data_IF_876753888686
#
_entry.id   IF_876753888686
#
_cell.length_a   1.000
_cell.length_b   1.000
_cell.length_c   1.000
_cell.angle_alpha   90.00
_cell.angle_beta   90.00
_cell.angle_gamma   90.00
#
_symmetry.space_group_name_H-M   'P 1'
#
loop_
_entity.id
_entity.type
_entity.pdbx_description
1 polymer ?
#
# COMPACT_ATOMS: atom_id res chain seq x y z
N UNK A 1 41.58 25.70 30.02
CA UNK A 1 43.19 25.52 28.66
C UNK A 1 42.23 25.68 27.15
N UNK A 2 42.01 26.45 26.57
CA UNK A 2 41.52 26.09 25.84
C UNK A 2 42.41 26.03 24.80
N UNK A 3 41.56 24.79 24.01
CA UNK A 3 42.49 24.13 23.02
C UNK A 3 42.59 24.37 21.89
N UNK A 4 43.56 25.11 21.77
CA UNK A 4 43.93 25.68 20.52
C UNK A 4 43.57 24.44 19.27
N UNK A 5 42.39 23.97 18.98
CA UNK A 5 42.19 22.66 18.23
C UNK A 5 42.56 24.18 16.66
N UNK A 6 43.92 22.79 15.96
CA UNK A 6 44.43 23.88 14.87
C UNK A 6 43.48 23.75 13.90
N UNK A 7 43.36 25.49 13.03
CA UNK A 7 42.50 25.89 12.46
C UNK A 7 41.93 24.52 10.76
N UNK A 8 43.50 24.07 10.87
CA UNK A 8 42.83 23.17 9.78
C UNK A 8 42.45 21.62 10.17
N UNK A 9 42.36 21.83 11.35
CA UNK A 9 41.31 20.34 11.30
C UNK A 9 40.41 20.86 11.95
N UNK A 10 39.72 21.74 12.09
CA UNK A 10 38.22 21.93 12.64
C UNK A 10 37.93 22.36 10.77
N UNK A 11 38.65 22.86 10.02
CA UNK A 11 38.52 22.73 8.34
C UNK A 11 38.00 21.50 7.81
N UNK A 12 39.32 20.66 8.51
CA UNK A 12 38.77 19.25 7.61
C UNK A 12 37.93 18.34 8.53
N UNK A 13 37.75 18.46 9.59
CA UNK A 13 36.60 17.94 10.04
C UNK A 13 35.06 18.37 10.09
N UNK A 14 34.98 19.40 9.32
CA UNK A 14 33.62 20.13 9.06
C UNK A 14 33.76 20.01 7.26
N UNK A 15 34.42 19.59 6.61
CA UNK A 15 34.82 19.41 5.22
C UNK A 15 34.87 17.80 4.57
N UNK A 16 35.28 17.17 5.65
CA UNK A 16 35.06 15.76 5.30
C UNK A 16 34.13 15.17 5.08
N UNK A 17 33.04 15.45 6.19
CA UNK A 17 31.71 14.82 5.55
C UNK A 17 31.00 15.12 4.86
N UNK A 18 31.85 16.11 4.24
CA UNK A 18 30.62 16.77 3.02
C UNK A 18 30.97 16.82 1.56
N UNK A 19 32.85 16.48 1.78
CA UNK A 19 33.21 15.72 0.50
C UNK A 19 32.47 14.35 -0.12
N UNK A 20 32.48 13.28 1.08
CA UNK A 20 31.65 12.11 0.55
C UNK A 20 30.30 11.94 -0.09
N UNK A 21 29.63 12.86 0.11
CA UNK A 21 28.39 13.12 -0.66
C UNK A 21 28.23 13.54 -1.99
N UNK A 22 29.19 14.45 -1.77
CA UNK A 22 29.75 14.98 -3.13
C UNK A 22 30.20 14.22 -4.42
N UNK A 23 31.60 13.22 -3.88
CA UNK A 23 31.93 12.62 -4.80
C UNK A 23 30.87 11.56 -5.00
N UNK A 24 30.19 10.97 -4.32
CA UNK A 24 28.72 10.00 -4.59
C UNK A 24 28.08 10.57 -5.61
N UNK A 25 27.81 12.16 -5.40
CA UNK A 25 26.84 12.85 -6.58
C UNK A 25 27.83 12.81 -7.84
N UNK A 26 28.68 13.04 -7.75
CA UNK A 26 29.67 13.16 -9.08
C UNK A 26 29.40 11.90 -9.93
N UNK A 27 30.09 10.56 -9.08
CA UNK A 27 30.19 9.14 -9.89
C UNK A 27 29.04 9.09 -10.08
N UNK A 28 27.55 9.29 -9.14
CA UNK A 28 25.90 8.84 -9.99
C UNK A 28 25.93 9.95 -10.80
N UNK A 29 25.72 11.15 -11.62
CA UNK A 29 26.03 11.64 -12.40
C UNK A 29 26.63 11.30 -13.68
N UNK A 30 27.80 10.58 -13.46
CA UNK A 30 28.63 10.49 -14.66
C UNK A 30 28.43 9.09 -14.95
N UNK A 31 27.61 8.52 -14.10
CA UNK A 31 27.02 6.74 -14.49
C UNK A 31 25.53 7.08 -15.02
N UNK A 32 24.77 8.25 -14.77
CA UNK A 32 24.02 8.59 -15.65
C UNK A 32 23.69 9.40 -16.77
N UNK A 33 25.12 10.02 -17.30
CA UNK A 33 25.42 10.29 -18.26
C UNK A 33 25.71 9.27 -19.06
N UNK A 34 26.30 8.07 -18.53
CA UNK A 34 26.83 6.93 -19.64
C UNK A 34 25.50 6.01 -19.94
N UNK A 35 24.51 6.19 -18.90
CA UNK A 35 23.41 5.04 -18.92
C UNK A 35 22.50 6.23 -20.26
N UNK A 36 22.85 7.43 -20.20
CA UNK A 36 21.52 7.90 -20.97
C UNK A 36 22.10 7.99 -22.00
N UNK A 37 23.31 7.94 -22.41
CA UNK A 37 24.45 7.39 -24.01
C UNK A 37 24.19 5.89 -24.26
N UNK A 38 24.03 5.04 -23.49
CA UNK A 38 24.01 3.89 -23.98
C UNK A 38 22.55 3.49 -23.76
N UNK A 39 21.49 4.25 -23.80
CA UNK A 39 20.28 3.66 -23.23
C UNK A 39 19.56 2.98 -24.30
N UNK A 40 19.96 3.00 -25.77
CA UNK A 40 19.49 1.93 -26.75
C UNK A 40 20.41 0.28 -26.08
N UNK A 41 21.24 0.74 -26.55
CA UNK A 41 22.14 -1.32 -25.85
C UNK A 41 21.28 -1.31 -24.53
N UNK A 42 21.71 -0.46 -23.98
CA UNK A 42 20.95 -0.93 -22.29
C UNK A 42 19.50 -1.61 -22.36
N UNK A 43 18.26 -1.04 -22.97
CA UNK A 43 17.22 -1.49 -23.69
C UNK A 43 16.97 -2.82 -24.20
N UNK A 44 17.91 -2.70 -25.28
CA UNK A 44 18.18 -3.88 -25.74
C UNK A 44 18.89 -5.04 -25.38
N UNK A 45 20.05 -5.08 -24.72
CA UNK A 45 20.20 -6.12 -23.38
C UNK A 45 19.12 -6.32 -22.32
N UNK A 46 18.77 -5.32 -21.91
CA UNK A 46 17.26 -5.76 -21.18
C UNK A 46 16.07 -6.47 -21.77
N UNK A 47 15.71 -6.10 -23.41
CA UNK A 47 15.00 -7.27 -23.81
C UNK A 47 15.78 -8.59 -24.30
N UNK A 48 16.59 -8.91 -24.35
CA UNK A 48 16.88 -10.02 -24.74
C UNK A 48 17.44 -10.67 -23.07
N UNK A 49 17.28 -10.23 -22.02
CA UNK A 49 17.19 -10.66 -20.81
C UNK A 49 15.78 -11.57 -20.19
N UNK A 50 14.92 -10.53 -20.60
CA UNK A 50 13.35 -10.80 -20.63
C UNK A 50 12.63 -11.59 -21.86
N UNK A 51 13.38 -11.63 -22.66
CA UNK A 51 12.84 -12.96 -23.72
C UNK A 51 12.44 -11.87 -25.05
N UNK A 52 12.38 -12.55 -25.76
CA UNK A 52 11.67 -11.88 -27.66
C UNK A 52 9.78 -12.10 -27.43
N UNK A 53 9.55 -12.41 -26.34
CA UNK A 53 8.18 -13.17 -26.44
C UNK A 53 7.08 -11.89 -26.15
N UNK A 54 7.47 -10.41 -26.06
CA UNK A 54 6.79 -9.34 -25.61
C UNK A 54 7.30 -8.09 -25.68
N UNK A 55 7.82 -7.32 -26.77
CA UNK A 55 8.55 -6.42 -26.97
C UNK A 55 7.88 -5.27 -26.17
N UNK A 56 6.11 -5.11 -26.60
CA UNK A 56 5.47 -4.01 -26.89
C UNK A 56 5.34 -4.13 -24.95
N UNK A 57 5.11 -4.84 -24.28
CA UNK A 57 4.54 -4.92 -22.57
C UNK A 57 5.94 -4.79 -22.18
N UNK A 58 6.84 -4.59 -22.74
CA UNK A 58 8.04 -4.44 -22.24
C UNK A 58 8.57 -3.19 -22.19
N UNK A 59 8.22 -2.39 -23.44
CA UNK A 59 8.42 -1.21 -23.64
C UNK A 59 7.52 -0.37 -22.75
N UNK A 60 5.92 -0.38 -22.74
CA UNK A 60 5.04 -0.10 -22.33
C UNK A 60 5.42 0.31 -20.60
N UNK A 61 6.04 -1.06 -20.05
CA UNK A 61 6.51 -0.81 -18.79
C UNK A 61 7.94 -0.05 -18.03
N UNK A 62 8.29 0.42 -19.30
CA UNK A 62 9.63 1.07 -18.94
C UNK A 62 9.05 2.55 -19.13
N UNK A 63 8.15 2.82 -20.01
CA UNK A 63 7.42 3.88 -19.86
C UNK A 63 6.73 4.48 -19.10
N UNK A 64 5.85 3.68 -18.58
CA UNK A 64 4.90 3.88 -17.20
C UNK A 64 6.11 3.78 -15.69
N UNK A 65 7.41 3.00 -15.85
CA UNK A 65 7.82 3.25 -14.76
C UNK A 65 8.52 5.24 -15.07
N UNK A 66 9.09 5.37 -16.02
CA UNK A 66 9.69 6.48 -16.44
C UNK A 66 8.40 7.82 -16.09
N UNK A 67 7.42 7.79 -16.44
CA UNK A 67 6.28 8.61 -16.11
C UNK A 67 5.73 8.58 -14.59
N UNK A 68 6.17 7.26 -13.62
CA UNK A 68 5.96 7.42 -12.51
C UNK A 68 7.18 8.42 -11.54
N UNK A 69 8.16 7.92 -12.26
CA UNK A 69 9.50 8.61 -11.54
C UNK A 69 9.30 10.13 -11.99
N UNK A 70 8.94 10.75 -12.94
CA UNK A 70 9.13 12.08 -12.76
C UNK A 70 7.90 12.52 -12.63
N UNK A 71 6.91 11.99 -12.73
CA UNK A 71 5.62 12.36 -11.70
C UNK A 71 6.15 12.34 -9.97
N UNK A 72 6.34 11.54 -9.50
CA UNK A 72 7.26 11.26 -8.30
C UNK A 72 8.34 12.70 -7.93
N UNK A 73 9.39 13.16 -8.67
CA UNK A 73 10.16 14.05 -8.66
C UNK A 73 9.51 15.46 -8.67
N UNK A 74 8.24 15.35 -10.08
CA UNK A 74 7.67 16.61 -9.69
C UNK A 74 6.76 17.12 -8.57
N UNK A 75 5.88 15.60 -7.72
CA UNK A 75 5.33 16.20 -6.39
C UNK A 75 6.42 16.50 -5.52
N UNK A 76 7.75 15.90 -5.17
CA UNK A 76 8.52 16.31 -4.39
C UNK A 76 8.99 17.68 -4.69
N UNK A 77 9.39 18.19 -6.03
CA UNK A 77 9.34 19.53 -6.24
C UNK A 77 8.14 20.43 -5.72
N UNK A 78 7.00 20.24 -5.97
CA UNK A 78 6.14 20.95 -5.41
C UNK A 78 5.82 20.73 -3.91
N UNK A 79 5.90 19.81 -3.03
CA UNK A 79 6.16 19.89 -1.57
C UNK A 79 7.26 21.03 -1.07
N UNK A 80 8.22 20.77 -1.59
CA UNK A 80 9.84 21.51 -1.41
C UNK A 80 8.95 22.77 -1.58
N UNK A 81 8.93 23.50 -2.38
CA UNK A 81 8.00 25.21 -2.94
C UNK A 81 7.36 25.33 -1.69
N UNK A 82 6.36 24.39 -1.55
CA UNK A 82 5.12 25.02 -0.72
C UNK A 82 5.70 24.67 0.96
N UNK A 83 6.67 24.09 1.08
CA UNK A 83 7.48 24.27 2.67
C UNK A 83 8.14 25.60 2.41
N UNK A 84 9.27 25.82 1.23
CA UNK A 84 10.41 26.71 1.45
C UNK A 84 9.91 28.15 1.04
N UNK A 85 8.72 28.63 0.24
CA UNK A 85 7.84 29.63 0.13
C UNK A 85 7.50 30.42 1.70
N UNK A 86 6.62 29.78 2.53
CA UNK A 86 6.31 30.02 3.55
C UNK A 86 7.59 30.06 4.46
N UNK A 87 8.30 29.22 4.64
CA UNK A 87 9.77 29.13 5.04
C UNK A 87 10.56 30.83 5.33
N UNK A 88 10.35 31.33 3.94
CA UNK A 88 11.56 32.40 3.49
C UNK A 88 10.42 33.37 3.66
N UNK A 89 9.32 33.47 3.74
CA UNK A 89 7.93 34.31 3.91
C UNK A 89 8.29 34.60 5.68
N UNK A 90 8.38 33.62 6.68
CA UNK A 90 8.33 33.42 8.04
C UNK A 90 9.47 34.39 8.59
N UNK A 91 10.70 33.73 7.97
CA UNK A 91 11.99 34.28 8.37
C UNK A 91 12.41 35.68 7.87
N UNK A 92 11.17 36.36 6.75
CA UNK A 92 11.39 37.58 6.56
C UNK A 92 10.55 38.09 7.69
N UNK A 93 9.63 37.80 7.86
CA UNK A 93 8.74 38.44 8.75
C UNK A 93 9.46 38.69 10.55
N UNK A 94 10.19 37.32 10.61
CA UNK A 94 11.12 37.38 11.77
C UNK A 94 12.39 38.81 11.84
N UNK A 95 12.52 38.87 10.84
CA UNK A 95 13.69 40.14 10.13
C UNK A 95 15.13 39.47 10.58
N UNK A 96 14.75 37.86 10.30
CA UNK A 96 16.11 37.17 9.67
C UNK A 96 17.21 37.54 9.06
N UNK A 97 18.22 38.21 8.61
CA UNK A 97 18.84 38.44 6.91
C UNK A 97 18.67 37.18 6.21
N UNK A 98 18.90 37.65 5.14
CA UNK A 98 19.15 36.77 3.76
C UNK A 98 17.73 35.56 3.86
N UNK A 99 16.62 36.07 4.19
CA UNK A 99 15.85 34.79 4.37
C UNK A 99 15.59 34.34 3.32
N UNK A 100 15.52 34.94 1.67
CA UNK A 100 15.46 34.37 0.72
C UNK A 100 16.65 32.99 -0.10
N UNK A 101 17.62 33.51 0.54
CA UNK A 101 18.94 32.64 0.59
C UNK A 101 18.34 31.21 1.81
N UNK A 102 17.92 31.30 3.21
CA UNK A 102 17.34 30.42 3.69
C UNK A 102 16.46 29.13 3.28
N UNK A 103 15.37 30.09 2.62
CA UNK A 103 14.24 29.41 1.70
C UNK A 103 14.60 28.85 1.04
N UNK A 104 15.83 28.91 -0.23
CA UNK A 104 16.11 28.40 -1.71
C UNK A 104 17.03 26.75 -0.84
N UNK A 105 17.87 27.59 0.44
CA UNK A 105 18.68 26.66 0.62
C UNK A 105 17.54 25.14 1.51
N UNK A 106 16.44 25.74 2.12
CA UNK A 106 15.61 24.88 2.72
C UNK A 106 15.30 23.93 1.30
N UNK A 107 14.06 24.39 0.66
CA UNK A 107 14.01 24.32 -0.84
C UNK A 107 14.99 23.30 -1.03
N UNK A 108 16.55 23.10 -1.68
CA UNK A 108 17.49 22.28 -2.05
C UNK A 108 17.88 21.11 -0.95
N UNK A 109 17.72 21.32 0.17
CA UNK A 109 17.95 20.22 1.35
C UNK A 109 16.96 19.32 1.53
N UNK A 110 15.84 19.44 1.37
CA UNK A 110 14.49 18.93 1.62
C UNK A 110 14.62 17.45 0.58
N UNK A 111 15.26 17.81 -0.26
CA UNK A 111 15.11 16.61 -1.18
C UNK A 111 15.72 15.05 -0.51
N UNK A 112 16.89 15.63 0.59
CA UNK A 112 17.14 14.58 1.50
C UNK A 112 16.33 14.30 2.73
N UNK A 113 15.73 13.13 2.28
CA UNK A 113 14.48 13.19 3.84
C UNK A 113 14.92 13.23 5.00
N UNK A 114 14.52 13.26 6.15
CA UNK A 114 14.56 13.62 7.66
C UNK A 114 15.81 14.18 8.02
N UNK A 115 17.34 14.31 7.31
CA UNK A 115 18.61 15.33 7.63
C UNK A 115 17.65 16.63 6.76
N UNK A 116 17.48 16.90 5.70
CA UNK A 116 17.45 18.20 5.02
C UNK A 116 16.80 19.03 5.72
N UNK A 117 15.50 19.14 5.94
CA UNK A 117 15.15 19.67 7.11
C UNK A 117 15.74 20.46 8.61
N UNK A 118 16.18 19.26 9.14
CA UNK A 118 16.93 19.57 10.12
C UNK A 118 18.55 20.80 9.48
N UNK A 119 19.13 20.34 9.14
CA UNK A 119 20.36 21.17 8.49
C UNK A 119 19.96 22.31 7.71
N UNK A 120 19.07 22.25 6.79
CA UNK A 120 17.68 24.02 6.45
C UNK A 120 17.35 24.54 7.68
N UNK A 121 17.16 24.16 8.81
CA UNK A 121 16.86 24.87 9.79
C UNK A 121 17.87 25.63 10.96
N UNK A 122 19.12 24.43 11.00
CA UNK A 122 19.91 24.85 11.89
C UNK A 122 20.63 25.67 11.91
N UNK A 123 21.01 26.53 10.35
CA UNK A 123 21.91 27.31 10.20
C UNK A 123 21.01 28.75 10.31
N UNK A 124 19.64 28.99 9.94
CA UNK A 124 18.92 29.92 10.61
C UNK A 124 18.79 30.02 11.80
N UNK A 125 18.90 28.84 12.88
CA UNK A 125 18.36 28.83 13.67
C UNK A 125 19.75 29.71 14.51
N UNK A 126 21.16 29.33 14.14
CA UNK A 126 22.71 29.67 14.68
C UNK A 126 22.51 31.13 14.50
N UNK A 127 21.65 31.56 13.28
CA UNK A 127 21.81 33.47 12.87
C UNK A 127 20.83 34.08 13.77
N UNK A 128 19.84 33.13 14.02
CA UNK A 128 19.31 34.10 15.07
C UNK A 128 19.71 33.97 16.66
N UNK A 129 20.49 32.90 17.21
CA UNK A 129 20.74 33.30 18.19
C UNK A 129 21.93 34.44 17.92
N UNK A 130 22.53 34.35 17.01
CA UNK A 130 23.72 35.22 16.73
C UNK A 130 23.14 36.95 16.50
N UNK A 131 21.87 36.92 15.80
CA UNK A 131 21.69 38.49 15.65
C UNK A 131 21.01 39.18 16.92
N UNK A 132 20.10 38.10 17.73
CA UNK A 132 19.06 38.92 18.54
C UNK A 132 19.74 38.68 20.04
N UNK A 133 19.61 39.87 21.20
CA UNK A 133 20.29 39.34 22.16
C UNK A 133 18.68 39.24 22.80
N UNK A 134 18.98 37.62 23.05
CA UNK A 134 17.77 36.99 23.78
C UNK A 134 16.95 35.68 23.59
N UNK A 135 16.42 35.33 23.96
CA UNK A 135 15.84 33.32 23.55
C UNK A 135 14.44 33.65 22.73
N UNK A 136 13.87 34.81 22.34
CA UNK A 136 12.35 34.85 22.04
C UNK A 136 12.73 34.66 20.44
N UNK A 137 13.92 35.27 19.65
CA UNK A 137 13.80 35.41 17.98
C UNK A 137 14.02 33.85 17.56
N UNK A 138 15.18 33.01 18.47
CA UNK A 138 15.43 31.78 18.16
C UNK A 138 14.05 30.50 18.29
N UNK A 139 13.63 31.30 19.52
CA UNK A 139 12.19 30.28 19.74
C UNK A 139 11.50 30.13 18.70
N UNK A 140 10.68 31.71 18.19
CA UNK A 140 9.77 31.46 17.04
C UNK A 140 10.69 31.33 16.01
N UNK A 141 11.91 31.21 15.28
CA UNK A 141 12.66 30.81 14.27
C UNK A 141 12.14 29.41 14.17
N UNK A 142 12.68 28.32 15.69
CA UNK A 142 12.26 26.99 15.43
C UNK A 142 10.45 26.71 15.81
N UNK A 143 10.05 27.40 16.48
CA UNK A 143 8.62 27.14 16.14
C UNK A 143 7.89 27.39 14.77
N UNK A 144 8.87 28.41 13.71
CA UNK A 144 8.34 28.41 12.23
C UNK A 144 8.79 26.83 11.44
N UNK A 145 10.03 26.27 11.63
CA UNK A 145 10.68 25.29 11.44
C UNK A 145 9.67 24.36 11.86
N UNK A 146 9.34 23.62 13.38
CA UNK A 146 8.56 22.68 13.29
C UNK A 146 7.06 22.77 12.73
N UNK A 147 6.01 23.97 12.93
CA UNK A 147 5.45 24.08 12.52
C UNK A 147 4.78 23.82 10.81
N UNK A 148 6.28 24.26 10.23
CA UNK A 148 6.17 23.80 9.15
C UNK A 148 6.73 22.67 8.50
N UNK A 149 7.16 21.84 9.45
CA UNK A 149 7.38 20.16 9.43
C UNK A 149 6.37 19.31 9.58
N UNK A 150 5.40 19.63 10.48
CA UNK A 150 4.29 19.66 11.13
C UNK A 150 3.27 19.20 10.04
N UNK A 151 3.02 20.94 9.47
CA UNK A 151 2.02 20.27 8.41
C UNK A 151 2.18 20.16 7.30
N UNK A 152 3.12 20.21 6.67
CA UNK A 152 3.79 19.82 5.73
C UNK A 152 3.94 18.04 5.78
N UNK A 153 4.49 17.57 6.52
CA UNK A 153 4.51 15.92 7.02
C UNK A 153 3.18 15.59 7.48
N UNK A 154 2.22 16.28 7.49
CA UNK A 154 1.15 15.50 8.63
C UNK A 154 0.09 15.43 7.76
N UNK A 155 -0.05 16.90 6.70
CA UNK A 155 -1.45 17.77 5.73
C UNK A 155 -0.76 17.40 4.55
N UNK A 156 0.08 18.30 3.75
CA UNK A 156 0.31 18.40 2.59
C UNK A 156 0.87 17.18 1.99
N UNK A 157 1.92 15.99 2.58
CA UNK A 157 2.39 15.06 2.27
C UNK A 157 0.82 14.05 2.43
N UNK A 158 0.86 13.98 3.17
CA UNK A 158 -0.79 13.05 3.03
C UNK A 158 -1.52 12.85 1.86
N UNK A 159 -1.85 14.21 1.46
CA UNK A 159 -2.79 15.06 0.37
C UNK A 159 -2.52 14.80 -0.53
N UNK A 160 -0.90 15.43 -1.11
CA UNK A 160 -0.17 15.07 -2.54
C UNK A 160 0.21 13.65 -2.48
N UNK A 161 0.28 12.97 -1.86
CA UNK A 161 0.68 11.20 -2.17
C UNK A 161 -0.30 10.53 -1.62
N UNK A 162 -1.73 10.90 -1.64
CA UNK A 162 -2.92 10.64 -0.72
C UNK A 162 -3.52 9.18 -1.66
N UNK A 163 -2.54 8.40 -2.41
CA UNK A 163 -2.60 6.40 -2.65
C UNK A 163 -1.51 6.10 -2.05
N UNK A 164 -1.74 5.37 -1.18
CA UNK A 164 -0.25 4.36 -0.56
C UNK A 164 0.55 4.17 -2.13
N UNK A 165 1.80 3.99 -2.23
CA UNK A 165 2.39 3.77 -3.59
C UNK A 165 2.32 2.63 -3.68
N UNK A 166 1.57 1.70 -3.37
CA UNK A 166 1.28 0.19 -4.19
C UNK A 166 2.49 -0.31 -3.07
N UNK A 167 3.67 0.30 -2.31
CA UNK A 167 4.46 -0.59 -2.07
C UNK A 167 4.15 -1.11 -0.41
N UNK A 168 4.80 -2.08 0.46
CA UNK A 168 4.79 -2.55 1.57
C UNK A 168 5.76 -1.46 2.54
N UNK A 169 4.87 -1.36 3.63
CA UNK A 169 5.92 -0.17 4.68
C UNK A 169 7.05 -1.15 4.88
N UNK A 170 7.28 -2.48 4.41
CA UNK A 170 8.72 -3.28 4.78
C UNK A 170 9.45 -2.65 3.35
N UNK A 171 8.93 -3.23 2.37
CA UNK A 171 9.28 -2.62 1.16
C UNK A 171 10.34 -1.42 1.31
N UNK A 172 9.52 -0.24 1.85
CA UNK A 172 10.17 0.73 1.64
C UNK A 172 11.02 0.85 2.74
N UNK A 173 11.25 0.22 3.89
CA UNK A 173 12.38 -0.02 4.70
C UNK A 173 13.38 -0.33 4.20
N UNK A 174 13.33 -1.77 3.75
CA UNK A 174 14.25 -2.86 2.80
C UNK A 174 14.95 -1.72 1.55
N UNK A 175 14.46 -0.83 0.79
CA UNK A 175 14.69 -0.18 -0.29
C UNK A 175 15.64 0.96 0.24
N UNK A 176 14.91 1.89 1.75
CA UNK A 176 15.77 2.93 2.02
C UNK A 176 17.10 2.50 2.44
N UNK A 177 17.10 1.09 2.96
CA UNK A 177 18.67 0.47 3.28
C UNK A 177 19.15 0.24 2.16
N UNK A 178 18.74 -0.46 1.29
CA UNK A 178 19.63 -0.60 0.22
C UNK A 178 19.90 0.15 -0.78
N UNK A 179 18.98 1.39 -1.17
CA UNK A 179 19.07 2.45 -2.01
C UNK A 179 20.55 3.07 -1.82
N UNK A 180 20.52 3.43 -0.10
CA UNK A 180 21.10 4.30 0.35
C UNK A 180 22.51 3.65 0.59
N UNK A 181 22.78 2.15 0.99
CA UNK A 181 24.16 1.90 0.82
C UNK A 181 25.00 1.30 -0.65
N UNK A 182 24.11 1.56 -1.66
CA UNK A 182 24.35 1.83 -2.62
C UNK A 182 24.95 3.02 -3.58
N UNK A 183 24.47 3.89 -2.92
CA UNK A 183 24.65 5.49 -3.21
C UNK A 183 24.81 6.47 -2.57
N UNK A 184 24.47 6.12 -1.39
CA UNK A 184 24.64 6.49 -0.01
C UNK A 184 23.17 7.71 0.04
N UNK A 185 23.10 9.49 0.45
CA UNK A 185 22.08 10.01 0.08
C UNK A 185 21.38 10.24 -0.85
N UNK A 186 22.30 9.89 -1.72
CA UNK A 186 21.20 10.25 -3.17
C UNK A 186 20.16 8.89 -3.42
N UNK A 187 20.69 7.93 -2.95
CA UNK A 187 20.11 6.70 -2.85
C UNK A 187 18.73 6.60 -1.92
N UNK A 188 18.88 7.42 -0.94
CA UNK A 188 17.66 7.21 -0.36
C UNK A 188 16.28 8.16 -0.63
N UNK A 189 16.95 9.61 -1.53
CA UNK A 189 16.21 10.38 -2.15
C UNK A 189 15.53 9.36 -3.24
N UNK A 190 15.88 8.54 -4.04
CA UNK A 190 15.55 7.75 -4.96
C UNK A 190 15.44 6.73 -4.39
N UNK A 191 15.14 6.24 -3.26
CA UNK A 191 14.84 4.58 -2.76
C UNK A 191 13.21 4.78 -3.08
N UNK A 192 12.26 5.27 -3.00
CA UNK A 192 10.99 5.01 -3.30
C UNK A 192 10.46 5.30 -4.75
N UNK A 193 11.35 5.90 -5.52
CA UNK A 193 10.60 5.91 -7.09
C UNK A 193 11.49 4.89 -7.58
N UNK A 194 12.71 4.36 -7.90
CA UNK A 194 13.22 3.37 -8.04
C UNK A 194 12.64 2.10 -7.47
N UNK A 195 12.22 1.33 -6.25
CA UNK A 195 11.57 0.86 -5.72
C UNK A 195 10.20 0.50 -6.24
N UNK A 196 9.49 1.90 -6.80
CA UNK A 196 8.13 1.63 -7.31
C UNK A 196 8.42 1.20 -8.81
N UNK A 197 9.07 1.46 -9.25
CA UNK A 197 10.48 0.99 -10.77
C UNK A 197 9.94 -0.03 -10.74
N UNK A 198 10.82 -0.61 -9.66
CA UNK A 198 10.87 -2.52 -9.74
C UNK A 198 9.75 -3.13 -9.64
N UNK A 199 9.02 -2.70 -8.94
CA UNK A 199 7.61 -2.96 -8.46
C UNK A 199 6.31 -3.06 -9.64
N UNK A 200 6.60 -2.07 -10.92
CA UNK A 200 6.21 -1.95 -11.69
C UNK A 200 5.89 -2.81 -12.91
N UNK A 201 7.94 -3.21 -12.79
CA UNK A 201 8.27 -4.50 -13.85
C UNK A 201 8.07 -5.30 -13.21
N UNK A 202 7.92 -5.84 -12.12
CA UNK A 202 7.14 -7.03 -11.81
C UNK A 202 6.08 -7.50 -12.20
N UNK A 203 4.75 -6.32 -12.17
CA UNK A 203 3.36 -6.67 -12.67
C UNK A 203 3.35 -6.81 -14.02
N UNK A 204 4.66 -6.34 -15.04
CA UNK A 204 4.20 -6.53 -16.28
C UNK A 204 5.43 -7.75 -17.14
N UNK A 205 6.26 -8.32 -16.14
CA UNK A 205 6.96 -8.88 -16.79
C UNK A 205 6.92 -9.99 -16.26
N UNK A 206 6.62 -11.47 -16.32
CA UNK A 206 6.46 -12.65 -15.61
C UNK A 206 7.76 -12.52 -14.78
N UNK A 207 8.83 -12.88 -15.82
CA UNK A 207 10.12 -13.29 -15.22
C UNK A 207 10.82 -12.44 -13.33
N UNK A 208 9.77 -11.36 -13.60
CA UNK A 208 10.15 -10.25 -12.30
C UNK A 208 8.99 -10.19 -11.36
N UNK A 209 7.70 -11.21 -11.49
CA UNK A 209 6.49 -11.00 -11.08
C UNK A 209 7.02 -10.95 -8.92
N UNK A 210 8.00 -11.68 -8.90
CA UNK A 210 8.39 -12.20 -7.64
C UNK A 210 8.54 -10.66 -6.81
N UNK A 211 9.29 -9.52 -7.60
CA UNK A 211 9.36 -8.01 -7.01
C UNK A 211 8.23 -7.46 -6.38
N UNK A 212 7.06 -7.86 -7.48
CA UNK A 212 5.56 -7.41 -6.98
C UNK A 212 5.32 -8.24 -5.93
N UNK A 213 4.95 -9.18 -5.87
CA UNK A 213 4.99 -10.16 -4.48
C UNK A 213 5.88 -9.57 -3.25
N UNK A 214 7.13 -9.71 -3.11
CA UNK A 214 8.14 -9.21 -1.99
C UNK A 214 8.34 -8.08 -1.97
N UNK A 215 7.55 -7.41 -2.27
CA UNK A 215 7.63 -5.96 -2.46
C UNK A 215 6.27 -4.74 -2.39
N UNK A 216 5.10 -5.27 -3.58
CA UNK A 216 3.70 -4.53 -3.44
C UNK A 216 3.13 -5.05 -2.40
N UNK A 217 1.91 -4.23 -1.94
CA UNK A 217 0.68 -3.85 -1.49
C UNK A 217 -0.80 -4.96 -1.21
N UNK A 218 -0.26 -5.65 -2.66
CA UNK A 218 -1.84 -6.19 -3.02
C UNK A 218 -2.04 -7.35 -2.13
N UNK A 219 -3.16 -7.91 -1.65
CA UNK A 219 -3.21 -9.42 -0.79
C UNK A 219 -1.97 -10.38 -1.60
N UNK A 220 -1.31 -11.48 -0.65
CA UNK A 220 -0.04 -12.02 -1.43
C UNK A 220 -1.14 -13.28 -1.58
N UNK A 221 -2.28 -13.22 -0.93
CA UNK A 221 -3.21 -14.40 -1.65
C UNK A 221 -4.45 -14.39 -1.83
N UNK A 222 -4.96 -15.17 -2.93
CA UNK A 222 -6.53 -14.82 -3.35
C UNK A 222 -7.03 -15.31 -2.04
N UNK A 223 -8.46 -14.28 -1.93
CA UNK A 223 -9.47 -14.65 -0.73
C UNK A 223 -9.10 -16.06 0.14
N UNK A 224 -9.72 -16.82 -1.16
CA UNK A 224 -10.17 -18.09 -0.89
C UNK A 224 -8.55 -19.19 -0.50
N UNK A 225 -7.57 -18.67 -0.74
CA UNK A 225 -6.27 -19.02 -0.88
C UNK A 225 -5.72 -18.41 0.70
N UNK A 226 -6.63 -17.84 1.51
CA UNK A 226 -5.95 -17.02 2.50
C UNK A 226 -6.92 -17.98 3.64
N UNK A 227 -8.53 -18.01 3.19
CA UNK A 227 -9.32 -18.53 3.90
C UNK A 227 -9.05 -20.07 4.21
N UNK A 228 -8.42 -21.06 3.10
CA UNK A 228 -7.95 -21.66 3.72
C UNK A 228 -7.02 -22.31 4.17
N UNK A 229 -6.14 -21.50 3.71
CA UNK A 229 -4.42 -21.03 5.24
C UNK A 229 -5.21 -21.11 7.00
N UNK A 230 -6.16 -20.48 6.84
CA UNK A 230 -6.85 -20.03 7.95
C UNK A 230 -7.90 -21.25 8.82
N UNK A 231 -8.09 -21.91 8.09
CA UNK A 231 -8.82 -23.36 8.57
C UNK A 231 -7.89 -24.43 8.76
N UNK A 232 -6.55 -24.07 8.04
CA UNK A 232 -5.85 -25.07 7.98
C UNK A 232 -5.07 -24.81 9.24
N UNK A 233 -4.67 -23.73 9.64
CA UNK A 233 -3.98 -23.15 10.96
C UNK A 233 -5.10 -23.64 11.84
N UNK A 234 -6.13 -23.77 11.92
CA UNK A 234 -7.06 -23.91 13.29
C UNK A 234 -7.45 -22.73 14.03
N UNK A 235 -7.88 -21.29 13.39
CA UNK A 235 -7.60 -20.36 13.37
C UNK A 235 -9.03 -19.40 12.73
N UNK A 236 -10.48 -20.33 13.62
CA UNK A 236 -11.65 -19.66 12.72
C UNK A 236 -12.45 -18.19 13.30
N UNK A 237 -11.35 -17.31 14.38
CA UNK A 237 -11.63 -16.50 14.73
C UNK A 237 -11.26 -15.19 13.55
N UNK A 238 -10.17 -15.62 13.06
CA UNK A 238 -9.35 -14.04 11.56
C UNK A 238 -9.56 -15.08 10.62
N UNK A 239 -10.20 -16.22 10.72
CA UNK A 239 -10.82 -16.54 9.64
C UNK A 239 -12.72 -15.91 9.44
N UNK A 240 -12.98 -15.67 10.34
CA UNK A 240 -14.48 -14.52 10.39
C UNK A 240 -14.15 -13.06 10.14
N UNK A 241 -13.40 -12.80 10.74
CA UNK A 241 -12.56 -11.43 11.13
C UNK A 241 -12.43 -11.15 9.26
N UNK A 242 -12.06 -11.90 8.83
CA UNK A 242 -12.04 -11.92 7.16
C UNK A 242 -13.15 -11.88 6.53
N UNK A 243 -14.09 -13.05 7.18
CA UNK A 243 -15.21 -12.89 6.51
C UNK A 243 -16.15 -11.33 6.62
N UNK A 244 -16.07 -11.29 7.91
CA UNK A 244 -16.86 -10.13 8.41
C UNK A 244 -16.68 -8.87 7.20
N UNK A 245 -15.53 -8.69 7.17
CA UNK A 245 -14.77 -7.49 6.42
C UNK A 245 -15.34 -7.62 5.20
N UNK A 246 -15.57 -8.58 4.31
CA UNK A 246 -16.20 -8.96 2.53
C UNK A 246 -17.12 -8.92 3.00
N UNK A 247 -17.86 -9.07 4.07
CA UNK A 247 -19.57 -8.85 4.75
C UNK A 247 -20.26 -7.31 4.67
N UNK A 248 -19.10 -6.35 4.42
CA UNK A 248 -19.65 -5.18 4.76
C UNK A 248 -19.80 -4.56 3.28
N UNK A 249 -19.28 -5.30 2.25
CA UNK A 249 -19.88 -4.84 1.01
C UNK A 249 -20.34 -5.33 0.10
N UNK A 250 -20.94 -7.10 0.62
CA UNK A 250 -21.44 -7.96 -0.04
C UNK A 250 -22.24 -8.74 0.41
N UNK A 251 -22.89 -9.65 -0.16
CA UNK A 251 -23.76 -10.38 0.63
C UNK A 251 -23.14 -11.74 1.16
N UNK A 252 -23.77 -12.76 1.83
CA UNK A 252 -23.46 -13.77 2.64
C UNK A 252 -23.20 -14.83 1.66
N UNK A 253 -24.37 -15.42 0.16
CA UNK A 253 -23.77 -16.15 -0.45
C UNK A 253 -22.75 -15.65 -1.99
N UNK A 254 -22.12 -14.38 -1.65
CA UNK A 254 -21.26 -13.87 -2.58
C UNK A 254 -19.45 -14.95 -1.78
N UNK A 255 -19.90 -14.40 -0.46
CA UNK A 255 -18.64 -14.83 0.29
C UNK A 255 -18.92 -16.28 0.10
N UNK A 256 -19.46 -17.00 0.10
CA UNK A 256 -19.51 -19.02 0.22
C UNK A 256 -19.36 -18.89 -1.30
N UNK A 257 -19.59 -18.66 -2.28
CA UNK A 257 -19.74 -18.82 -3.74
C UNK A 257 -18.15 -18.80 -4.17
N UNK A 258 -17.66 -17.45 -3.82
CA UNK A 258 -16.48 -17.00 -4.88
C UNK A 258 -15.26 -17.16 -3.63
N UNK A 259 -15.06 -17.32 -2.26
CA UNK A 259 -14.22 -17.50 -1.61
C UNK A 259 -14.66 -18.90 -0.34
N UNK A 260 -15.54 -19.23 0.43
CA UNK A 260 -15.86 -20.38 1.29
C UNK A 260 -15.56 -21.58 0.14
N UNK A 261 -16.14 -21.98 -0.69
CA UNK A 261 -16.35 -22.93 -1.09
C UNK A 261 -15.04 -23.54 -2.28
N UNK A 262 -14.41 -22.29 -2.71
CA UNK A 262 -13.30 -22.38 -3.24
C UNK A 262 -11.90 -23.03 -2.57
N UNK A 263 -12.16 -22.13 -1.04
CA UNK A 263 -11.08 -22.44 0.03
C UNK A 263 -11.37 -24.37 0.41
N UNK A 264 -13.09 -24.64 0.43
CA UNK A 264 -13.20 -26.17 0.71
C UNK A 264 -12.54 -27.05 -0.26
N UNK A 265 -12.43 -26.46 -1.69
CA UNK A 265 -12.36 -27.32 -2.87
C UNK A 265 -10.53 -27.31 -2.70
N UNK A 266 -9.73 -26.45 -2.55
CA UNK A 266 -8.30 -26.70 -2.18
C UNK A 266 -7.81 -27.55 -0.98
N UNK A 267 -8.65 -28.01 -0.17
CA UNK A 267 -8.33 -28.55 1.10
C UNK A 267 -8.95 -29.94 0.61
N UNK A 268 -10.32 -30.25 -0.09
CA UNK A 268 -10.26 -31.82 -0.68
C UNK A 268 -9.32 -32.39 -2.22
N UNK A 269 -8.88 -30.79 -2.95
CA UNK A 269 -7.42 -31.70 -3.73
C UNK A 269 -6.24 -31.72 -2.79
N UNK A 270 -5.74 -30.79 -1.95
CA UNK A 270 -4.64 -31.46 -0.89
C UNK A 270 -5.25 -32.89 -0.14
N UNK A 271 -6.59 -33.43 0.12
CA UNK A 271 -6.77 -34.38 0.73
C UNK A 271 -6.35 -35.79 -0.81
N UNK A 272 -6.95 -35.05 -1.56
CA UNK A 272 -6.71 -36.24 -3.42
C UNK A 272 -5.51 -36.61 -3.20
N UNK A 273 -4.61 -35.49 -2.82
CA UNK A 273 -3.38 -35.92 -3.18
C UNK A 273 -2.29 -36.43 -2.18
N UNK A 274 -3.09 -36.62 -1.12
CA UNK A 274 -2.52 -37.41 0.03
C UNK A 274 -1.66 -36.60 1.02
N UNK A 275 -1.77 -35.25 0.86
CA UNK A 275 -0.69 -34.02 1.72
C UNK A 275 -1.84 -33.43 3.67
N UNK A 276 -3.22 -33.63 3.15
CA UNK A 276 -4.08 -33.72 4.15
C UNK A 276 -4.25 -34.56 4.89
N UNK A 277 -3.88 -34.81 6.13
CA UNK A 277 -3.67 -36.19 6.90
C UNK A 277 -5.50 -36.05 7.92
N UNK A 278 -5.93 -37.02 8.15
CA UNK A 278 -7.04 -37.38 9.02
C UNK A 278 -7.40 -36.27 9.92
N UNK A 279 -6.18 -35.50 10.71
CA UNK A 279 -6.44 -34.86 11.93
C UNK A 279 -6.26 -33.69 11.31
N UNK A 280 -5.74 -33.33 10.33
CA UNK A 280 -5.66 -31.53 9.29
C UNK A 280 -7.16 -31.67 8.87
N UNK A 281 -7.78 -32.72 7.89
CA UNK A 281 -8.59 -32.05 7.04
C UNK A 281 -10.35 -32.10 8.53
N UNK A 282 -10.12 -32.98 9.89
CA UNK A 282 -11.13 -31.87 11.15
C UNK A 282 -10.87 -31.30 11.98
N UNK A 283 -9.78 -30.43 11.44
CA UNK A 283 -9.34 -29.60 12.15
C UNK A 283 -9.69 -28.11 11.12
N UNK A 284 -10.02 -28.49 9.72
CA UNK A 284 -10.19 -27.55 8.58
C UNK A 284 -11.63 -27.49 8.66
N UNK A 285 -12.43 -28.47 8.74
CA UNK A 285 -13.85 -28.72 8.79
C UNK A 285 -14.23 -28.31 10.50
N UNK A 286 -14.00 -28.37 11.20
CA UNK A 286 -14.51 -27.92 12.54
C UNK A 286 -13.85 -26.53 12.34
N UNK A 287 -13.19 -26.08 11.76
CA UNK A 287 -13.08 -24.30 11.62
C UNK A 287 -13.83 -23.96 10.69
N UNK A 288 -14.27 -24.58 9.98
CA UNK A 288 -15.42 -24.16 8.75
C UNK A 288 -16.41 -23.77 9.06
N UNK A 289 -17.11 -24.90 9.89
CA UNK A 289 -17.72 -25.34 11.05
C UNK A 289 -18.17 -24.33 11.82
N UNK A 290 -17.05 -23.87 12.23
CA UNK A 290 -16.99 -22.66 13.56
C UNK A 290 -17.21 -21.31 13.05
N UNK A 291 -16.66 -21.02 11.59
CA UNK A 291 -16.62 -19.96 11.08
C UNK A 291 -18.46 -19.70 10.14
N UNK A 292 -19.02 -20.54 9.81
CA UNK A 292 -19.97 -20.60 9.55
C UNK A 292 -21.17 -20.15 10.88
N UNK A 293 -21.14 -21.00 11.99
CA UNK A 293 -20.97 -20.86 13.42
C UNK A 293 -21.04 -19.12 13.33
N UNK A 294 -20.09 -18.68 13.31
CA UNK A 294 -19.70 -17.42 14.20
C UNK A 294 -20.30 -16.48 12.76
N UNK A 295 -20.78 -16.39 11.74
CA UNK A 295 -21.01 -15.71 10.59
C UNK A 295 -23.12 -15.47 11.08
N UNK A 296 -23.66 -16.41 12.00
CA UNK A 296 -25.18 -16.06 11.98
C UNK A 296 -25.13 -15.03 12.60
N UNK A 297 -24.58 -14.37 13.40
CA UNK A 297 -25.32 -13.02 13.41
C UNK A 297 -25.19 -12.39 12.15
N UNK A 298 -24.39 -12.20 11.34
CA UNK A 298 -24.07 -11.24 10.36
C UNK A 298 -25.40 -11.99 9.29
N UNK A 299 -25.54 -13.94 8.76
CA UNK A 299 -26.73 -13.97 8.46
C UNK A 299 -27.96 -13.84 8.45
N UNK A 300 -28.22 -13.25 9.90
CA UNK A 300 -29.41 -12.80 10.66
C UNK A 300 -29.89 -11.36 10.11
N UNK A 301 -28.85 -10.82 10.09
CA UNK A 301 -28.94 -9.24 9.76
C UNK A 301 -28.97 -9.17 8.17
N UNK A 302 -28.63 -10.12 7.72
CA UNK A 302 -28.70 -10.00 5.84
C UNK A 302 -30.33 -10.62 5.55
N UNK A 303 -30.80 -11.26 6.88
CA UNK A 303 -32.00 -11.96 6.24
C UNK A 303 -33.47 -10.30 7.23
N UNK A 304 -33.05 -10.44 8.06
CA UNK A 304 -34.14 -8.63 8.44
C UNK A 304 -34.12 -7.73 7.75
N UNK A 305 -32.80 -7.78 6.74
CA UNK A 305 -33.43 -6.53 5.76
C UNK A 305 -34.04 -6.82 4.36
N UNK A 306 -33.84 -8.24 3.91
CA UNK A 306 -34.17 -8.96 3.07
C UNK A 306 -36.08 -8.59 3.40
N UNK A 307 -36.29 -9.35 4.84
CA UNK A 307 -37.55 -8.74 5.03
C UNK A 307 -38.34 -7.28 5.26
N UNK A 308 -37.97 -6.67 5.75
CA UNK A 308 -37.97 -5.15 4.91
C UNK A 308 -38.16 -4.12 3.64
N UNK A 309 -37.63 -5.15 2.87
CA UNK A 309 -38.08 -4.59 1.42
C UNK A 309 -39.40 -5.16 0.85
N UNK A 310 -40.21 -6.32 1.31
CA UNK A 310 -41.26 -6.36 0.60
C UNK A 310 -42.15 -5.77 0.31
N UNK A 311 -42.58 -4.99 0.57
CA UNK A 311 -43.69 -4.05 0.22
C UNK A 311 -43.60 -2.53 -0.47
N UNK A 312 -41.97 -2.61 -1.17
CA UNK A 312 -41.65 -1.34 -1.97
C UNK A 312 -42.02 -1.95 -3.48
N UNK A 313 -42.19 -3.33 -3.75
CA UNK A 313 -42.83 -3.81 -4.99
C UNK A 313 -43.81 -3.63 -5.89
N UNK A 314 -44.58 -2.37 -4.99
CA UNK A 314 -46.06 -1.77 -5.81
C UNK A 314 -45.83 -0.48 -7.11
N UNK A 315 -44.75 -0.16 -7.38
CA UNK A 315 -44.73 0.64 -8.58
C UNK A 315 -43.26 0.93 -9.50
N UNK A 316 -43.40 0.47 -10.31
CA UNK A 316 -42.00 0.07 -10.94
C UNK A 316 -40.93 1.24 -10.68
N UNK A 317 -40.08 1.35 -10.63
CA UNK A 317 -38.75 2.68 -11.07
C UNK A 317 -37.36 1.27 -9.89
N UNK A 318 -36.23 1.59 -11.25
CA UNK A 318 -34.76 0.35 -11.14
C UNK A 318 -34.15 0.73 -10.14
N UNK A 319 -34.77 0.79 -8.56
CA UNK A 319 -33.68 1.02 -7.48
C UNK A 319 -33.57 -0.11 -6.52
N UNK A 320 -33.27 -1.53 -6.77
CA UNK A 320 -32.23 -2.17 -5.48
C UNK A 320 -31.08 -2.31 -5.64
N UNK A 321 -30.40 -2.29 -4.75
CA UNK A 321 -29.19 -3.42 -5.10
C UNK A 321 -27.63 -1.88 -4.75
N UNK A 322 -27.54 -1.15 -3.89
CA UNK A 322 -26.45 -0.48 -3.59
C UNK A 322 -25.88 -0.01 -1.83
N UNK A 323 -25.99 -1.45 -1.07
CA UNK A 323 -25.29 -1.35 0.26
C UNK A 323 -24.31 -0.27 0.10
N UNK A 324 -24.42 0.49 0.38
CA UNK A 324 -23.41 1.98 0.18
C UNK A 324 -21.73 1.76 -0.71
N UNK A 325 -21.85 2.45 -1.46
CA UNK A 325 -20.44 3.32 -1.98
C UNK A 325 -19.74 4.00 -1.26
N UNK A 326 -19.17 2.98 0.09
CA UNK A 326 -17.84 3.98 0.65
C UNK A 326 -17.05 4.54 -0.42
N UNK A 327 -17.10 5.73 -0.65
CA UNK A 327 -16.06 6.84 -1.60
C UNK A 327 -15.20 6.12 -2.01
N UNK A 328 -14.95 5.78 -3.69
CA UNK A 328 -14.33 4.96 -4.20
C UNK A 328 -13.25 5.73 -4.43
N UNK A 329 -12.01 4.94 -4.42
CA UNK A 329 -10.84 5.15 -4.47
C UNK A 329 -10.76 5.55 -5.86
N UNK A 330 -10.23 6.78 -6.40
CA UNK A 330 -9.99 6.77 -8.12
C UNK A 330 -8.30 6.01 -8.46
N UNK A 331 -8.31 5.24 -9.20
CA UNK A 331 -7.65 4.44 -9.59
C UNK A 331 -7.79 2.66 -10.12
N UNK A 332 -8.97 2.26 -10.20
CA UNK A 332 -9.15 1.10 -10.22
C UNK A 332 -9.91 0.97 -11.75
N UNK A 333 -8.42 0.83 -13.10
CA UNK A 333 -8.94 0.08 -14.22
C UNK A 333 -8.60 -0.90 -13.70
N UNK A 334 -9.40 -2.24 -13.39
CA UNK A 334 -9.28 -3.38 -14.14
C UNK A 334 -10.76 -3.93 -14.38
N UNK A 335 -11.03 -4.62 -15.49
CA UNK A 335 -12.51 -5.11 -15.82
C UNK A 335 -13.48 -5.29 -15.13
N UNK A 336 -14.74 -4.20 -15.56
CA UNK A 336 -15.47 -4.77 -15.15
C UNK A 336 -16.57 -5.53 -16.01
N UNK A 337 -16.21 -6.93 -14.66
CA UNK A 337 -17.14 -7.96 -14.87
C UNK A 337 -18.18 -7.31 -15.05
N UNK A 338 -19.24 -7.25 -15.85
CA UNK A 338 -20.84 -7.16 -15.71
C UNK A 338 -21.27 -8.12 -14.65
N UNK A 339 -21.72 -7.88 -13.05
CA UNK A 339 -22.19 -8.60 -12.49
C UNK A 339 -23.91 -8.63 -12.73
N UNK A 340 -24.03 -9.58 -13.36
CA UNK A 340 -25.09 -10.87 -13.13
C UNK A 340 -25.84 -10.04 -11.78
N UNK A 341 -26.87 -9.42 -11.59
CA UNK A 341 -28.06 -9.59 -10.48
C UNK A 341 -28.34 -10.95 -10.73
N UNK A 342 -27.37 -11.91 -9.37
CA UNK A 342 -28.03 -13.12 -9.05
C UNK A 342 -29.30 -13.05 -8.38
N UNK A 343 -30.29 -12.75 -8.68
CA UNK A 343 -31.82 -12.87 -7.70
C UNK A 343 -32.09 -14.12 -7.17
N UNK A 344 -31.52 -14.46 -6.11
CA UNK A 344 -31.85 -15.46 -5.37
C UNK A 344 -33.23 -16.39 -5.58
N UNK A 345 -33.45 -17.45 -5.67
CA UNK A 345 -34.94 -17.90 -5.56
C UNK A 345 -35.34 -17.48 -3.76
N UNK A 346 -36.87 -17.20 -3.93
CA UNK A 346 -37.60 -17.17 -2.28
C UNK A 346 -37.69 -18.47 -1.95
N UNK A 347 -37.18 -18.44 -0.72
CA UNK A 347 -36.97 -19.81 0.30
C UNK A 347 -38.52 -20.22 0.87
N UNK A 348 -39.48 -19.14 1.31
CA UNK A 348 -40.40 -18.74 2.07
C UNK A 348 -41.47 -20.01 1.44
N UNK A 349 -41.54 -20.82 2.76
CA UNK A 349 -42.29 -22.24 2.75
C UNK A 349 -41.40 -23.35 2.55
N UNK A 350 -40.90 -23.37 1.92
CA UNK A 350 -39.96 -24.43 1.62
C UNK A 350 -39.35 -25.20 2.58
N UNK A 351 -39.14 -26.47 3.02
CA UNK A 351 -38.79 -26.82 3.24
C UNK A 351 -36.94 -28.09 2.79
N UNK A 352 -35.94 -27.61 3.28
CA UNK A 352 -34.73 -28.55 2.96
C UNK A 352 -33.60 -29.40 3.61
N UNK A 353 -33.68 -30.63 3.40
CA UNK A 353 -32.66 -30.84 3.93
C UNK A 353 -31.05 -30.82 3.74
N UNK A 354 -30.30 -30.03 4.28
CA UNK A 354 -28.41 -29.85 4.12
C UNK A 354 -27.80 -31.10 4.70
N UNK A 355 -27.57 -31.86 4.08
CA UNK A 355 -26.56 -33.12 4.83
C UNK A 355 -25.25 -33.17 3.49
N UNK A 356 -23.87 -33.60 4.31
CA UNK A 356 -22.74 -33.40 3.86
C UNK A 356 -22.60 -35.04 3.09
N UNK A 357 -21.96 -35.13 1.79
CA UNK A 357 -21.62 -36.37 0.62
C UNK A 357 -20.83 -37.40 1.81
N UNK A 358 -19.60 -37.05 1.82
CA UNK A 358 -18.32 -38.10 1.66
C UNK A 358 -17.32 -37.44 2.45
N UNK A 359 -17.10 -36.76 3.28
CA UNK A 359 -16.75 -36.29 4.39
C UNK A 359 -17.04 -35.07 4.81
N UNK A 360 -15.95 -34.80 6.22
CA UNK A 360 -16.08 -33.98 6.84
C UNK A 360 -16.22 -31.94 6.53
N UNK A 361 -15.58 -32.26 5.09
CA UNK A 361 -15.49 -30.81 4.36
C UNK A 361 -16.69 -30.61 3.58
N UNK A 362 -17.69 -31.70 3.03
CA UNK A 362 -18.99 -31.80 2.85
C UNK A 362 -20.00 -31.12 4.01
N UNK A 363 -19.79 -31.94 4.56
CA UNK A 363 -20.70 -30.93 5.74
C UNK A 363 -20.50 -29.83 6.15
N UNK A 364 -19.34 -29.20 6.33
CA UNK A 364 -18.99 -27.71 6.57
C UNK A 364 -19.98 -27.27 4.67
N UNK A 365 -19.45 -27.29 3.80
CA UNK A 365 -20.03 -26.96 3.05
C UNK A 365 -21.59 -26.80 2.81
N UNK A 366 -22.01 -28.25 3.23
CA UNK A 366 -23.58 -28.82 3.80
C UNK A 366 -24.20 -27.56 4.52
N UNK A 367 -23.39 -27.10 5.78
CA UNK A 367 -23.84 -26.19 6.67
C UNK A 367 -23.93 -24.35 5.49
N UNK A 368 -22.80 -24.17 5.09
CA UNK A 368 -22.43 -22.85 4.47
C UNK A 368 -24.16 -22.87 3.23
N UNK A 369 -24.52 -23.85 2.47
CA UNK A 369 -25.34 -23.84 1.92
C UNK A 369 -26.83 -23.86 2.78
N UNK A 370 -26.87 -24.45 3.71
CA UNK A 370 -27.98 -23.87 4.60
C UNK A 370 -28.50 -22.53 5.28
N UNK A 371 -27.12 -22.46 5.77
CA UNK A 371 -27.24 -21.28 6.16
C UNK A 371 -27.64 -19.68 4.83
N UNK A 372 -26.91 -19.75 4.05
CA UNK A 372 -27.77 -19.40 2.49
C UNK A 372 -28.88 -19.38 2.76
N UNK A 373 -29.88 -20.29 2.31
CA UNK A 373 -31.33 -20.79 2.35
C UNK A 373 -32.09 -20.07 3.52
N UNK A 374 -31.23 -20.22 4.66
CA UNK A 374 -31.54 -19.82 5.73
C UNK A 374 -32.33 -18.13 5.89
N UNK A 375 -30.96 -17.58 5.10
CA UNK A 375 -31.36 -16.39 5.02
C UNK A 375 -32.76 -15.87 4.21
N UNK A 376 -32.66 -16.79 2.94
CA UNK A 376 -33.75 -16.58 1.68
C UNK A 376 -35.17 -16.92 2.55
N UNK A 377 -35.58 -17.22 3.52
CA UNK A 377 -36.61 -17.89 3.89
C UNK A 377 -37.02 -19.06 4.23
N UNK A 378 -35.94 -20.08 3.77
CA UNK A 378 -36.54 -21.49 3.78
C UNK A 378 -36.20 -22.24 5.38
N UNK A 379 -36.86 -23.05 5.57
CA UNK A 379 -36.89 -23.64 6.50
C UNK A 379 -35.82 -25.19 6.56
N UNK A 380 -34.86 -24.72 7.09
CA UNK A 380 -33.41 -26.16 6.71
C UNK A 380 -33.37 -26.92 7.67
N UNK A 381 -32.97 -28.34 7.66
CA UNK A 381 -32.62 -29.20 8.39
C UNK A 381 -31.55 -30.53 8.15
#
# INVERSE_FOLDING_TARGET
>A
IVAHEKPLQVLQNLIAPLLSPLASAGLVIVVVIFMLMEREDLRDRFIRLVGYGDLHRTTQALQDAGKRVGQYLLMQLVVNIVYAVPITIGLWVLGIPNALLWGMLALALRFVPYIGPIIGALLPLFLALAVAPGWALLLWTAALFIVMELITGNVIEPWLYGSRTGLSPLAIIVAAIFWTWLWGPLGLVLSTPLTVCLVVLGRHVPQFEFLDVLFGNEPVLEPHARLYQRLLAGDPDEATDHAEEYLEDKYLFEFYDKVAIPALLLGEHDRMRGVLDDEQRRLVAGSAEALVANLDDSAQQEAEEEEVEPEAAGSGDDKAGERKASERRPGEDKEAEEVEEVNLPDGTGIAVLCAGGRDELDDAAAAMLAQVLEVQGAAVT
#
